data_IF_437981659138
#
_entry.id   IF_437981659138
#
_cell.length_a   1.000
_cell.length_b   1.000
_cell.length_c   1.000
_cell.angle_alpha   90.00
_cell.angle_beta   90.00
_cell.angle_gamma   90.00
#
_symmetry.space_group_name_H-M   'P 1'
#
loop_
_entity.id
_entity.type
_entity.pdbx_description
1 polymer ?
#
# COMPACT_ATOMS: atom_id res chain seq x y z
N UNK A 1 -4.10 -17.21 10.37
CA UNK A 1 -5.14 -18.65 9.94
C UNK A 1 -5.02 -18.93 8.83
N UNK A 2 -3.72 -20.08 8.35
CA UNK A 2 -3.46 -20.96 7.56
C UNK A 2 -4.98 -21.55 7.31
N UNK A 3 -5.76 -22.11 8.02
CA UNK A 3 -6.93 -22.95 7.86
C UNK A 3 -8.09 -22.20 7.32
N UNK A 4 -7.90 -21.22 6.94
CA UNK A 4 -8.70 -20.67 6.45
C UNK A 4 -8.80 -20.27 4.97
N UNK A 5 -7.86 -20.79 4.13
CA UNK A 5 -6.93 -20.49 3.26
C UNK A 5 -6.55 -21.58 2.02
N UNK A 6 -7.23 -21.91 1.27
CA UNK A 6 -6.44 -23.48 0.49
C UNK A 6 -5.95 -23.04 -0.34
N UNK A 7 -5.18 -22.06 -1.19
CA UNK A 7 -3.67 -21.22 -1.71
C UNK A 7 -3.98 -19.89 -1.47
N UNK A 8 -2.60 -19.10 -2.33
CA UNK A 8 -2.82 -18.12 -2.14
C UNK A 8 -2.13 -17.38 -3.52
N UNK A 9 -2.78 -16.39 -4.22
CA UNK A 9 -2.12 -15.48 -5.27
C UNK A 9 -1.44 -14.49 -4.33
N UNK A 10 -0.73 -13.84 -4.29
CA UNK A 10 0.21 -12.38 -3.96
C UNK A 10 0.33 -11.91 -5.22
N UNK A 11 0.38 -10.95 -5.35
CA UNK A 11 1.05 -9.83 -6.33
C UNK A 11 1.97 -9.08 -5.10
N UNK A 12 3.31 -9.67 -5.55
CA UNK A 12 4.60 -8.93 -4.45
C UNK A 12 4.23 -9.90 -3.23
N UNK A 13 5.33 -10.18 -2.21
CA UNK A 13 5.07 -10.74 -0.78
C UNK A 13 5.28 -9.59 0.06
N UNK A 14 3.84 -9.50 0.68
CA UNK A 14 3.93 -8.43 1.48
C UNK A 14 4.73 -8.24 2.55
N UNK A 15 4.93 -7.18 2.58
CA UNK A 15 6.53 -6.56 3.81
C UNK A 15 5.91 -6.53 5.01
N UNK A 16 4.88 -6.96 5.83
CA UNK A 16 4.58 -6.63 7.06
C UNK A 16 5.62 -6.02 8.13
N UNK A 17 6.82 -5.29 7.60
CA UNK A 17 7.34 -4.74 8.75
C UNK A 17 7.47 -2.96 8.45
N UNK A 18 7.98 -2.07 9.18
CA UNK A 18 7.88 -0.89 9.20
C UNK A 18 8.87 -0.76 8.22
N UNK A 19 9.66 -1.05 7.48
CA UNK A 19 10.79 -0.91 6.62
C UNK A 19 10.67 0.34 6.35
N UNK A 20 9.78 1.23 5.88
CA UNK A 20 9.47 2.66 5.71
C UNK A 20 10.36 3.17 6.77
N UNK A 21 9.88 2.83 7.88
CA UNK A 21 10.70 3.32 9.53
C UNK A 21 11.99 3.37 9.70
N UNK A 22 11.79 2.10 9.37
CA UNK A 22 13.68 1.90 10.11
C UNK A 22 14.67 1.57 9.64
N UNK A 23 15.16 2.03 7.91
CA UNK A 23 15.94 2.08 7.76
C UNK A 23 16.27 3.39 6.60
N UNK A 24 17.11 3.58 6.47
CA UNK A 24 16.91 5.22 5.04
C UNK A 24 17.11 4.47 4.24
N UNK A 25 15.91 4.27 3.24
CA UNK A 25 15.42 4.00 2.29
C UNK A 25 15.89 4.52 0.94
N UNK A 26 16.45 4.46 0.03
CA UNK A 26 17.15 4.98 -1.19
C UNK A 26 16.22 6.32 -1.00
N UNK A 27 17.04 7.58 -1.26
CA UNK A 27 15.91 8.59 -1.62
C UNK A 27 15.03 8.70 -3.03
N UNK A 28 15.50 7.85 -3.76
CA UNK A 28 14.63 7.30 -5.10
C UNK A 28 13.32 7.13 -5.10
N UNK A 29 13.57 5.60 -3.96
CA UNK A 29 12.88 4.69 -3.59
C UNK A 29 11.63 5.72 -2.47
N UNK A 30 12.33 6.14 -1.54
CA UNK A 30 11.43 7.15 -0.74
C UNK A 30 10.57 8.19 -1.42
N UNK A 31 11.03 8.62 -3.15
CA UNK A 31 10.39 9.85 -3.56
C UNK A 31 9.01 9.26 -4.23
N UNK A 32 9.52 7.63 -4.44
CA UNK A 32 7.79 7.01 -4.85
C UNK A 32 6.54 6.78 -4.34
N UNK A 33 7.26 7.10 -3.02
CA UNK A 33 5.97 7.68 -1.89
C UNK A 33 5.38 8.40 -1.00
N UNK A 34 5.94 9.31 -2.38
CA UNK A 34 5.36 10.78 -2.06
C UNK A 34 3.82 10.83 -1.10
N UNK A 35 3.00 10.02 -1.16
CA UNK A 35 1.54 9.60 -0.78
C UNK A 35 1.13 9.33 0.73
N UNK A 36 2.47 8.84 1.39
CA UNK A 36 2.14 8.30 2.35
C UNK A 36 2.65 9.59 3.14
N UNK A 37 3.64 10.33 2.76
CA UNK A 37 3.75 11.66 3.40
C UNK A 37 3.24 13.32 3.62
N UNK A 38 1.93 12.91 2.21
CA UNK A 38 1.54 13.73 2.17
C UNK A 38 0.23 13.86 3.03
N UNK A 39 -0.04 12.71 3.55
CA UNK A 39 -1.24 12.17 4.17
C UNK A 39 -0.82 12.20 5.82
N UNK A 40 0.26 12.90 6.23
CA UNK A 40 0.66 12.99 7.27
C UNK A 40 0.24 14.35 8.16
N UNK A 41 -0.49 15.29 7.01
CA UNK A 41 -0.49 16.57 6.89
C UNK A 41 -2.02 16.91 6.86
N UNK A 42 -1.97 18.29 7.67
CA UNK A 42 -3.72 18.17 7.32
C UNK A 42 -4.09 19.04 6.07
N UNK A 43 -3.04 19.70 5.15
CA UNK A 43 -2.76 20.32 4.21
C UNK A 43 -2.80 18.93 3.27
N UNK A 44 -2.65 17.89 3.23
CA UNK A 44 -2.40 16.64 1.99
C UNK A 44 -4.10 15.80 2.26
N UNK A 45 -4.60 15.96 3.79
CA UNK A 45 -5.73 15.51 3.88
C UNK A 45 -6.93 16.25 2.51
N UNK A 46 -6.77 17.74 2.93
CA UNK A 46 -7.79 18.64 1.68
C UNK A 46 -7.16 18.78 0.79
N UNK A 47 -5.50 17.81 0.55
CA UNK A 47 -5.70 17.46 -1.15
C UNK A 47 -5.98 16.23 -1.95
N UNK A 48 -6.86 15.43 -1.10
CA UNK A 48 -7.26 14.25 -1.21
C UNK A 48 -8.67 14.48 -1.56
N UNK A 49 -9.14 15.63 -1.13
CA UNK A 49 -10.88 15.74 -1.17
C UNK A 49 -11.29 16.27 -2.24
N UNK A 50 -11.02 17.59 -3.39
CA UNK A 50 -11.08 18.16 -4.35
C UNK A 50 -11.16 17.40 -5.14
N UNK A 51 -9.88 16.63 -5.74
CA UNK A 51 -9.35 16.04 -6.61
C UNK A 51 -8.90 14.70 -6.77
N UNK A 52 -9.88 13.83 -6.37
CA UNK A 52 -9.61 12.55 -5.82
C UNK A 52 -9.16 11.53 -7.05
N UNK A 53 -10.38 11.92 -8.26
CA UNK A 53 -9.73 11.64 -9.84
C UNK A 53 -8.16 11.83 -10.16
N UNK A 54 -8.35 13.31 -10.00
CA UNK A 54 -6.38 13.14 -10.50
C UNK A 54 -5.22 12.73 -9.74
N UNK A 55 -5.74 12.82 -8.04
CA UNK A 55 -4.73 12.40 -7.65
C UNK A 55 -5.02 10.61 -7.41
N UNK A 56 -5.86 9.99 -7.87
CA UNK A 56 -5.56 8.32 -8.43
C UNK A 56 -4.68 8.52 -9.74
N UNK A 57 -5.08 9.14 -10.72
CA UNK A 57 -4.65 9.28 -11.58
C UNK A 57 -3.46 9.40 -12.13
N UNK A 58 -2.45 10.51 -11.15
CA UNK A 58 -1.03 10.59 -10.73
C UNK A 58 -0.49 8.94 -10.03
N UNK A 59 -1.22 8.47 -8.94
CA UNK A 59 -0.79 7.38 -8.41
C UNK A 59 -0.60 6.10 -9.41
N UNK A 60 -1.64 6.13 -10.04
CA UNK A 60 -2.05 4.93 -11.37
C UNK A 60 -0.49 5.21 -12.42
N UNK A 61 -0.46 6.62 -12.74
CA UNK A 61 1.14 6.64 -14.13
C UNK A 61 1.67 6.34 -13.11
N UNK A 62 1.90 6.92 -11.91
CA UNK A 62 3.23 6.61 -11.33
C UNK A 62 3.61 5.34 -10.82
N UNK A 63 2.70 4.40 -10.37
CA UNK A 63 2.72 3.04 -9.83
C UNK A 63 2.75 2.33 -11.22
N UNK A 64 2.57 2.31 -12.43
CA UNK A 64 2.18 1.64 -13.39
C UNK A 64 2.23 2.34 -14.45
N UNK A 65 3.63 2.26 -14.77
CA UNK A 65 4.51 3.55 -16.07
C UNK A 65 3.62 3.47 -17.55
N UNK A 66 4.12 1.72 -17.42
CA UNK A 66 3.87 1.01 -18.68
C UNK A 66 2.56 0.91 -19.05
N UNK A 67 1.42 1.02 -18.36
CA UNK A 67 0.10 0.65 -18.22
C UNK A 67 -1.07 2.60 -19.22
N UNK A 68 -1.09 1.87 -20.26
CA UNK A 68 -1.81 2.87 -21.18
C UNK A 68 -3.61 2.95 -20.38
N UNK A 69 -3.55 3.08 -19.34
CA UNK A 69 -5.24 3.14 -18.77
C UNK A 69 -5.66 4.44 -19.23
N UNK A 70 -7.23 4.36 -19.50
CA UNK A 70 -8.35 5.38 -20.19
C UNK A 70 -8.81 5.99 -19.03
N UNK A 71 -9.58 7.08 -19.00
CA UNK A 71 -10.61 6.85 -18.26
C UNK A 71 -11.60 6.14 -17.59
N UNK A 72 -12.08 5.44 -18.86
CA UNK A 72 -13.03 4.30 -18.60
C UNK A 72 -12.41 3.34 -17.64
N UNK A 73 -11.31 3.32 -17.74
CA UNK A 73 -10.47 1.88 -16.49
C UNK A 73 -10.22 2.70 -15.12
N UNK A 74 -10.18 4.19 -15.08
CA UNK A 74 -10.36 4.64 -13.64
C UNK A 74 -11.98 4.93 -12.86
N UNK A 75 -12.41 5.30 -13.85
CA UNK A 75 -13.63 5.26 -13.28
C UNK A 75 -14.41 5.09 -12.57
N UNK A 76 -14.43 3.63 -12.96
CA UNK A 76 -15.00 2.29 -11.78
C UNK A 76 -14.46 2.27 -10.41
N UNK A 77 -13.36 2.69 -10.30
CA UNK A 77 -12.34 2.90 -8.82
C UNK A 77 -13.09 4.01 -8.43
N UNK A 78 -13.36 5.07 -9.05
CA UNK A 78 -13.62 6.30 -8.44
C UNK A 78 -15.01 5.96 -7.32
N UNK A 79 -15.83 4.92 -8.30
CA UNK A 79 -16.76 4.53 -7.33
C UNK A 79 -16.69 4.03 -5.40
N UNK A 80 -15.43 3.96 -5.68
CA UNK A 80 -15.08 3.86 -3.80
C UNK A 80 -14.58 4.96 -3.12
N UNK A 81 -14.20 5.76 -3.82
CA UNK A 81 -13.46 6.86 -3.50
C UNK A 81 -14.47 7.86 -3.02
N UNK A 82 -16.46 7.54 -3.48
CA UNK A 82 -17.15 8.73 -2.78
C UNK A 82 -17.49 8.31 -1.07
N UNK A 83 -17.61 7.16 -0.94
CA UNK A 83 -17.10 6.77 0.73
C UNK A 83 -16.86 7.39 1.60
N UNK A 84 -17.94 8.05 2.76
CA UNK A 84 -17.58 9.27 3.24
C UNK A 84 -16.37 8.53 4.14
N UNK A 85 -16.00 8.07 4.74
CA UNK A 85 -14.79 6.84 5.35
C UNK A 85 -13.37 7.16 4.80
N UNK A 86 -13.95 7.40 3.33
CA UNK A 86 -12.11 6.97 2.32
C UNK A 86 -11.20 7.88 2.84
N UNK A 87 -11.26 8.80 3.18
CA UNK A 87 -10.56 10.15 3.55
C UNK A 87 -9.70 9.88 4.92
N UNK A 88 -10.76 9.21 5.76
CA UNK A 88 -10.22 8.92 7.30
C UNK A 88 -9.07 7.63 7.09
N UNK A 89 -9.75 6.63 6.38
CA UNK A 89 -9.12 5.25 6.03
C UNK A 89 -8.11 5.24 5.64
N UNK A 90 -7.84 6.35 4.31
CA UNK A 90 -6.96 6.29 3.31
C UNK A 90 -5.39 7.33 4.19
N UNK A 91 -6.05 8.13 5.21
CA UNK A 91 -4.94 8.59 5.88
C UNK A 91 -4.33 8.03 6.98
N UNK A 92 -5.89 7.42 7.67
CA UNK A 92 -5.31 6.77 9.03
C UNK A 92 -4.12 5.38 8.60
N UNK A 93 -4.25 4.57 7.83
CA UNK A 93 -3.79 3.55 7.37
C UNK A 93 -2.21 3.95 7.03
N UNK A 94 -2.02 5.15 6.20
CA UNK A 94 -0.56 5.66 5.93
C UNK A 94 -0.02 6.42 7.35
N UNK A 95 -0.30 7.03 8.19
CA UNK A 95 -0.16 7.81 9.53
C UNK A 95 0.24 6.19 10.23
N UNK A 96 -0.32 5.26 10.63
CA UNK A 96 -0.36 4.18 11.20
C UNK A 96 0.65 3.10 10.61
N UNK A 97 1.09 3.14 9.48
CA UNK A 97 2.50 2.36 8.57
C UNK A 97 3.42 3.36 9.18
N UNK A 98 3.27 4.79 9.25
CA UNK A 98 4.49 5.75 9.77
C UNK A 98 4.70 5.76 10.83
N UNK A 99 4.30 5.17 12.19
CA UNK A 99 3.95 5.42 13.51
C UNK A 99 3.60 6.86 13.94
N UNK A 100 2.68 7.49 12.97
CA UNK A 100 1.68 8.57 13.69
C UNK A 100 0.90 8.92 13.84
N UNK A 101 0.33 7.22 13.62
CA UNK A 101 -1.13 7.25 14.61
C UNK A 101 -1.15 5.85 15.05
N UNK A 102 -1.94 5.76 16.13
CA UNK A 102 -1.68 4.27 17.00
C UNK A 102 -3.17 3.44 16.57
N UNK A 103 -2.43 1.68 16.15
CA UNK A 103 -3.07 1.05 15.33
C UNK A 103 -4.60 0.48 16.10
N UNK A 104 -5.25 -0.13 15.91
CA UNK A 104 -6.65 -0.48 16.43
C UNK A 104 -6.03 -1.47 17.82
N UNK A 105 -6.60 -1.22 18.78
CA UNK A 105 -6.28 -2.19 20.14
C UNK A 105 -6.51 -3.46 19.91
N UNK A 106 -7.78 -3.80 19.41
CA UNK A 106 -8.86 -4.69 19.06
C UNK A 106 -7.87 -5.80 17.89
N UNK A 107 -7.03 -5.39 16.69
CA UNK A 107 -6.12 -5.94 16.24
C UNK A 107 -4.54 -5.99 16.85
N UNK A 108 -4.60 -5.26 17.90
CA UNK A 108 -3.00 -5.14 18.95
C UNK A 108 -2.17 -6.49 18.93
N UNK A 109 -3.18 -8.07 19.16
CA UNK A 109 -2.28 -8.75 19.15
C UNK A 109 -1.58 -9.87 17.62
N UNK A 110 -2.96 -9.42 16.93
CA UNK A 110 -2.13 -9.53 15.55
C UNK A 110 -1.34 -9.04 14.57
N UNK A 111 -0.91 -7.68 15.06
CA UNK A 111 0.08 -7.05 14.78
C UNK A 111 1.37 -7.33 15.43
N UNK A 112 1.18 -7.64 16.66
CA UNK A 112 2.35 -8.31 17.65
C UNK A 112 2.71 -9.96 16.13
N UNK A 113 2.04 -10.58 16.06
CA UNK A 113 1.94 -11.99 15.65
C UNK A 113 2.43 -11.30 14.22
N UNK A 114 2.27 -10.75 13.30
CA UNK A 114 2.87 -10.24 12.11
C UNK A 114 3.90 -9.33 11.81
N UNK A 115 4.33 -8.69 13.09
CA UNK A 115 6.08 -8.48 13.51
C UNK A 115 6.92 -9.44 13.21
N UNK A 116 6.52 -10.96 14.03
CA UNK A 116 7.25 -11.88 13.65
C UNK A 116 7.71 -12.73 12.45
N UNK A 117 7.39 -11.85 11.16
CA UNK A 117 7.47 -12.27 10.02
C UNK A 117 6.58 -14.12 9.69
N UNK A 118 5.55 -14.23 10.34
CA UNK A 118 5.37 -15.39 10.37
C UNK A 118 5.34 -15.99 9.03
N UNK A 119 5.66 -17.31 8.74
CA UNK A 119 5.87 -18.40 7.16
C UNK A 119 4.50 -18.26 6.47
N UNK A 120 3.71 -18.64 5.67
CA UNK A 120 2.83 -18.36 4.76
C UNK A 120 2.77 -20.05 4.63
N UNK A 121 2.55 -20.53 5.24
CA UNK A 121 2.35 -22.17 4.55
C UNK A 121 1.47 -22.51 3.86
N UNK A 122 0.52 -22.15 3.02
CA UNK A 122 -0.60 -22.51 2.32
C UNK A 122 0.38 -22.85 0.67
N UNK A 123 0.10 -23.47 -0.35
CA UNK A 123 0.18 -23.17 -1.33
C UNK A 123 0.15 -21.63 -1.74
N UNK A 124 1.48 -21.43 -2.76
CA UNK A 124 1.52 -20.03 -2.78
C UNK A 124 2.16 -19.71 -4.25
N UNK A 125 1.78 -18.79 -5.24
CA UNK A 125 1.98 -18.29 -5.93
C UNK A 125 2.20 -17.09 -6.26
N UNK A 126 3.61 -16.07 -6.35
CA UNK A 126 3.82 -15.27 -6.77
C UNK A 126 4.02 -14.34 -7.71
N UNK A 127 3.07 -12.94 -8.09
CA UNK A 127 3.34 -12.96 -8.96
C UNK A 127 3.82 -11.16 -9.25
N UNK A 128 4.63 -11.29 -9.82
CA UNK A 128 5.84 -9.54 -10.23
C UNK A 128 5.62 -8.77 -11.18
N UNK A 129 5.53 -7.72 -11.64
CA UNK A 129 5.28 -6.72 -12.37
C UNK A 129 7.06 -6.31 -12.96
N UNK A 130 7.21 -6.55 -14.16
CA UNK A 130 8.25 -6.29 -15.09
C UNK A 130 8.31 -4.83 -14.85
N UNK A 131 7.41 -3.76 -14.66
CA UNK A 131 7.21 -2.52 -15.25
C UNK A 131 6.15 -2.19 -13.57
N UNK A 132 6.88 -2.23 -12.53
CA UNK A 132 5.92 -1.53 -11.24
C UNK A 132 7.25 -0.35 -11.00
N UNK A 133 6.79 1.02 -10.56
CA UNK A 133 8.40 1.77 -10.13
C UNK A 133 8.34 1.30 -8.63
N UNK A 134 7.49 1.37 -7.82
CA UNK A 134 7.49 1.35 -6.44
C UNK A 134 8.91 0.21 -5.89
N UNK A 135 8.38 -0.88 -6.60
CA UNK A 135 8.99 -2.19 -5.79
C UNK A 135 9.74 -2.83 -7.28
N UNK A 136 11.19 -3.21 -6.77
CA UNK A 136 12.12 -4.21 -7.87
C UNK A 136 11.55 -5.14 -7.44
N UNK A 137 11.30 -5.98 -8.66
CA UNK A 137 11.20 -7.69 -8.57
C UNK A 137 12.08 -8.25 -8.20
N UNK A 138 11.53 -9.02 -7.08
CA UNK A 138 12.39 -10.57 -6.00
C UNK A 138 12.17 -11.80 -7.45
N UNK A 139 12.84 -12.41 -6.74
CA UNK A 139 12.57 -13.76 -7.37
C UNK A 139 11.61 -14.76 -6.14
N UNK A 140 10.43 -14.21 -6.03
CA UNK A 140 9.65 -15.16 -5.22
C UNK A 140 10.21 -14.71 -3.70
N UNK A 141 11.36 -13.65 -3.73
CA UNK A 141 11.60 -13.68 -1.87
C UNK A 141 11.08 -12.89 -1.36
N UNK A 142 10.75 -12.81 -0.11
CA UNK A 142 10.41 -11.12 0.35
C UNK A 142 11.18 -9.93 -0.15
N UNK A 143 11.03 -8.84 -0.25
CA UNK A 143 11.43 -7.91 -0.63
C UNK A 143 12.79 -7.10 0.60
N UNK A 144 12.86 -8.21 1.56
CA UNK A 144 14.00 -7.94 2.53
C UNK A 144 14.66 -9.27 2.69
#
# INVERSE_FOLDING_TARGET
WPDRCDGLVSVYIPDTTLVIVRDPLNPTIKSRFWYLYCSLTPRGEKALIPNRKGISRVAWTRNSPAWNFTNADLDPALKSFVDPDYVFIVRHVYQDRLIYAPGDPDYAEVEKLLLLQPTISVPTVTLEATADDNFPGTNGSSTE
#
